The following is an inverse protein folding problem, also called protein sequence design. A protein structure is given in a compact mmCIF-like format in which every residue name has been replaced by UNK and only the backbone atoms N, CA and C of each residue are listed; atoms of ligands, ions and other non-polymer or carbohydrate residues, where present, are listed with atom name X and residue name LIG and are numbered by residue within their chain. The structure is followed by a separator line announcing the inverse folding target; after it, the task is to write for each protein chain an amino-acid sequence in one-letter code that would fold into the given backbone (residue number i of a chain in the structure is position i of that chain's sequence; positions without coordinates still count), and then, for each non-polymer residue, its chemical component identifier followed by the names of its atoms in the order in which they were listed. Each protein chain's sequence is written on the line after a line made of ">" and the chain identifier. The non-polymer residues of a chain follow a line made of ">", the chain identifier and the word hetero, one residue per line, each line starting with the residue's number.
data_IF_055321848518
#
_entry.id   IF_055321848518
#
_cell.length_a   1.000
_cell.length_b   1.000
_cell.length_c   1.000
_cell.angle_alpha   90.00
_cell.angle_beta   90.00
_cell.angle_gamma   90.00
#
_symmetry.space_group_name_H-M   'P 1'
#
loop_
_entity.id
_entity.type
_entity.pdbx_description
1 polymer ?
#
# COMPACT_ATOMS: atom_id res chain seq x y z
N UNK A 1 -12.93 8.03 -32.92
CA UNK A 1 -12.36 8.45 -31.78
C UNK A 1 -12.38 8.01 -30.33
N UNK A 2 -13.93 8.30 -30.06
CA UNK A 2 -14.25 7.71 -28.25
C UNK A 2 -14.54 6.42 -28.30
N UNK A 3 -14.56 5.33 -29.53
CA UNK A 3 -15.25 4.52 -29.09
C UNK A 3 -14.17 3.29 -29.40
N UNK A 4 -12.71 4.03 -29.87
CA UNK A 4 -11.36 3.13 -29.68
C UNK A 4 -10.66 2.90 -28.87
N UNK A 5 -10.91 3.02 -27.67
CA UNK A 5 -10.40 2.87 -26.11
C UNK A 5 -8.87 2.87 -26.24
N UNK A 6 -8.80 4.93 -26.63
CA UNK A 6 -7.65 5.06 -27.13
C UNK A 6 -6.67 5.53 -25.72
N UNK A 7 -7.08 5.37 -24.46
CA UNK A 7 -6.56 5.40 -23.59
C UNK A 7 -5.45 4.10 -22.85
N UNK A 8 -6.04 2.73 -23.42
CA UNK A 8 -5.65 1.34 -23.24
C UNK A 8 -4.25 0.94 -23.98
N UNK A 9 -3.47 0.55 -23.47
CA UNK A 9 -2.52 -0.19 -24.63
C UNK A 9 -2.76 -1.06 -25.32
N UNK A 10 -4.51 -1.96 -25.52
CA UNK A 10 -4.61 -3.14 -26.13
C UNK A 10 -4.95 -2.53 -27.34
N UNK A 11 -4.83 -1.26 -28.11
CA UNK A 11 -5.21 -1.23 -28.94
C UNK A 11 -3.94 -0.82 -30.29
N UNK A 12 -3.58 -1.80 -31.11
CA UNK A 12 -2.33 -1.79 -32.01
C UNK A 12 -2.15 -0.61 -32.88
N UNK A 13 -3.34 -0.11 -33.51
CA UNK A 13 -3.38 1.38 -34.20
C UNK A 13 -3.67 2.41 -33.76
N UNK A 14 -3.34 2.21 -32.21
CA UNK A 14 -3.36 4.08 -31.49
C UNK A 14 -2.00 4.83 -31.48
N UNK A 15 -2.07 5.34 -32.25
CA UNK A 15 -0.29 6.58 -32.41
C UNK A 15 -0.05 6.94 -31.37
N UNK A 16 1.22 6.65 -30.91
CA UNK A 16 1.86 7.09 -29.93
C UNK A 16 2.97 7.62 -29.66
N UNK A 17 3.00 8.38 -28.44
CA UNK A 17 4.62 8.91 -28.09
C UNK A 17 5.56 8.33 -27.51
N UNK A 18 4.72 7.11 -27.20
CA UNK A 18 5.42 5.95 -25.87
C UNK A 18 6.83 5.70 -26.33
N UNK A 19 7.82 5.09 -25.85
CA UNK A 19 9.01 4.31 -26.40
C UNK A 19 8.67 2.84 -26.79
N UNK A 20 7.54 1.91 -26.82
CA UNK A 20 6.85 1.05 -27.22
C UNK A 20 5.62 0.98 -27.52
N UNK A 21 5.27 0.24 -28.91
CA UNK A 21 3.75 0.32 -29.25
C UNK A 21 3.40 -1.01 -29.01
N UNK A 22 1.95 -0.98 -28.71
CA UNK A 22 1.88 -2.41 -28.63
C UNK A 22 1.55 -2.84 -30.36
N UNK A 23 1.71 -4.50 -30.69
CA UNK A 23 1.35 -4.59 -31.71
C UNK A 23 0.52 -6.16 -31.78
N UNK A 24 0.09 -6.44 -30.47
CA UNK A 24 -1.18 -7.75 -30.39
C UNK A 24 -3.14 -6.51 -30.36
N UNK A 25 -3.58 -7.28 -30.99
CA UNK A 25 -4.73 -6.92 -31.21
C UNK A 25 -5.98 -8.13 -29.74
N UNK A 26 -6.78 -7.16 -29.68
CA UNK A 26 -7.40 -8.25 -28.11
C UNK A 26 -8.74 -9.18 -28.76
N UNK A 27 -8.97 -9.94 -28.69
CA UNK A 27 -8.89 -10.99 -27.21
C UNK A 27 -7.15 -11.47 -26.95
N UNK A 28 -6.51 -11.27 -26.16
CA UNK A 28 -5.07 -11.95 -25.89
C UNK A 28 -4.91 -12.45 -23.83
N UNK A 29 -4.45 -12.66 -23.78
CA UNK A 29 -3.77 -13.15 -22.54
C UNK A 29 -2.15 -12.35 -22.67
N UNK A 30 -1.61 -12.52 -23.70
CA UNK A 30 0.01 -12.02 -24.28
C UNK A 30 -0.15 -10.86 -25.15
N UNK A 31 0.47 -9.90 -24.68
CA UNK A 31 0.58 -8.73 -25.26
C UNK A 31 2.21 -8.58 -25.84
N UNK A 32 2.57 -7.88 -26.91
CA UNK A 32 4.14 -7.85 -27.32
C UNK A 32 4.06 -6.04 -27.67
N UNK A 33 4.65 -5.59 -27.28
CA UNK A 33 4.72 -4.11 -27.94
C UNK A 33 6.24 -4.14 -28.38
N UNK A 34 6.30 -3.22 -29.20
CA UNK A 34 7.98 -3.59 -30.10
C UNK A 34 7.92 -1.63 -29.69
N UNK A 35 9.00 -1.90 -29.90
CA UNK A 35 10.25 -0.66 -30.11
C UNK A 35 9.50 0.61 -31.30
N UNK A 36 9.68 1.61 -30.65
CA UNK A 36 8.83 2.74 -31.05
C UNK A 36 10.11 3.36 -32.25
N UNK A 37 10.33 3.35 -33.59
CA UNK A 37 11.29 3.64 -34.40
C UNK A 37 11.48 5.23 -34.15
N UNK A 38 10.00 5.78 -34.13
CA UNK A 38 9.85 7.63 -33.96
C UNK A 38 9.67 8.12 -32.68
N UNK A 39 10.58 7.08 -31.28
CA UNK A 39 10.59 7.34 -30.21
C UNK A 39 11.69 9.20 -30.15
N UNK A 40 11.30 9.84 -29.76
CA UNK A 40 11.81 10.93 -29.65
C UNK A 40 12.84 11.59 -28.65
N UNK A 41 13.45 10.55 -27.90
CA UNK A 41 14.04 10.54 -26.84
C UNK A 41 15.48 10.03 -27.16
N UNK A 42 16.88 10.56 -26.91
CA UNK A 42 18.03 9.98 -27.30
C UNK A 42 18.98 9.84 -25.81
N UNK A 43 19.96 9.14 -25.80
CA UNK A 43 20.96 9.26 -24.70
C UNK A 43 22.19 10.14 -24.77
N UNK A 44 22.88 10.15 -23.59
CA UNK A 44 24.12 11.16 -23.88
C UNK A 44 24.98 10.97 -25.19
N UNK A 45 24.78 10.00 -25.65
CA UNK A 45 25.19 9.81 -26.90
C UNK A 45 24.76 9.91 -27.85
N UNK A 46 23.84 10.10 -28.31
CA UNK A 46 22.80 10.46 -29.36
C UNK A 46 22.41 9.06 -29.84
N UNK A 47 22.39 8.51 -29.01
CA UNK A 47 21.62 6.46 -29.31
C UNK A 47 20.07 6.77 -28.84
N UNK A 48 19.20 6.57 -30.23
CA UNK A 48 17.83 6.56 -29.24
C UNK A 48 17.26 5.59 -28.60
N UNK A 49 16.66 6.01 -27.58
CA UNK A 49 15.69 5.01 -26.72
C UNK A 49 14.57 4.67 -27.32
N UNK A 50 13.78 3.29 -27.13
CA UNK A 50 14.25 2.60 -25.86
C UNK A 50 15.32 1.51 -26.25
N UNK A 51 16.13 1.34 -25.57
CA UNK A 51 17.55 -0.16 -25.34
C UNK A 51 16.70 -1.33 -25.82
N UNK A 52 15.75 -1.63 -25.57
CA UNK A 52 14.75 -2.94 -25.44
C UNK A 52 14.09 -2.51 -26.72
N UNK A 53 14.19 -4.11 -27.36
CA UNK A 53 13.73 -3.59 -28.67
C UNK A 53 12.06 -4.54 -28.66
N UNK A 54 12.21 -5.08 -27.64
CA UNK A 54 10.53 -5.99 -27.38
C UNK A 54 10.05 -6.22 -25.75
N UNK A 55 8.88 -5.68 -25.60
CA UNK A 55 8.43 -5.92 -24.28
C UNK A 55 7.49 -6.96 -24.67
N UNK A 56 7.27 -7.98 -23.48
CA UNK A 56 6.52 -9.02 -23.64
C UNK A 56 5.43 -8.57 -22.29
N UNK A 57 3.81 -8.70 -22.06
CA UNK A 57 3.12 -8.01 -20.93
C UNK A 57 2.07 -9.91 -20.76
N UNK A 58 2.33 -10.54 -20.14
CA UNK A 58 1.49 -11.36 -19.76
C UNK A 58 0.37 -10.99 -18.41
N UNK A 59 -0.93 -11.49 -19.40
CA UNK A 59 -1.72 -11.37 -18.54
C UNK A 59 -2.03 -12.35 -17.55
N UNK A 60 -2.30 -12.38 -15.98
CA UNK A 60 -2.60 -13.83 -15.26
C UNK A 60 -3.28 -13.22 -14.18
N UNK A 61 -4.53 -14.12 -13.25
CA UNK A 61 -4.47 -13.68 -11.88
C UNK A 61 -3.69 -12.99 -11.30
N UNK A 62 -4.24 -12.09 -10.51
CA UNK A 62 -3.42 -11.33 -9.57
C UNK A 62 -2.51 -12.16 -8.17
N UNK A 63 -3.52 -13.43 -7.86
CA UNK A 63 -2.93 -14.79 -7.03
C UNK A 63 -1.75 -15.67 -7.96
N UNK A 64 -1.33 -15.61 -8.77
CA UNK A 64 -0.45 -16.41 -9.48
C UNK A 64 0.53 -15.42 -10.09
N UNK A 65 0.78 -14.27 -10.00
CA UNK A 65 1.70 -12.95 -10.22
C UNK A 65 3.35 -13.48 -9.13
N UNK A 66 2.84 -13.55 -7.82
CA UNK A 66 3.90 -13.89 -7.09
C UNK A 66 4.66 -15.44 -7.50
N UNK A 67 3.75 -16.55 -7.65
CA UNK A 67 4.18 -17.52 -8.42
C UNK A 67 5.14 -17.77 -9.34
N UNK A 68 4.40 -17.12 -10.37
CA UNK A 68 5.57 -16.77 -11.94
C UNK A 68 6.81 -15.88 -12.01
N UNK A 69 6.18 -14.90 -10.91
CA UNK A 69 7.84 -14.55 -10.58
C UNK A 69 8.96 -15.12 -10.29
N UNK A 70 8.28 -15.60 -9.10
CA UNK A 70 9.20 -16.50 -7.97
C UNK A 70 9.96 -17.81 -8.88
N UNK A 71 9.16 -18.07 -10.08
CA UNK A 71 9.72 -19.32 -10.85
C UNK A 71 10.59 -18.81 -12.18
N UNK A 72 10.91 -17.54 -12.41
CA UNK A 72 11.77 -16.70 -13.22
C UNK A 72 11.03 -16.66 -14.41
N UNK A 73 9.60 -16.52 -14.73
CA UNK A 73 8.84 -16.34 -16.29
C UNK A 73 9.29 -14.97 -16.32
N UNK A 74 9.80 -14.17 -15.63
CA UNK A 74 9.59 -12.62 -15.63
C UNK A 74 10.33 -11.93 -15.08
N UNK A 75 11.36 -10.99 -16.66
CA UNK A 75 12.16 -10.48 -16.07
C UNK A 75 12.08 -9.22 -14.99
N UNK A 76 11.07 -8.72 -15.45
CA UNK A 76 10.79 -7.97 -14.22
C UNK A 76 9.44 -7.82 -13.59
N UNK A 77 9.04 -7.81 -12.42
CA UNK A 77 7.53 -7.73 -12.02
C UNK A 77 7.50 -6.75 -10.89
N UNK A 78 6.76 -5.93 -10.97
CA UNK A 78 6.71 -4.99 -9.50
C UNK A 78 4.85 -5.23 -9.35
N UNK A 79 4.34 -5.01 -10.15
CA UNK A 79 2.77 -5.06 -9.91
C UNK A 79 2.20 -5.96 -9.44
N UNK A 80 1.30 -6.11 -8.33
CA UNK A 80 0.54 -7.29 -7.51
C UNK A 80 1.98 -8.59 -6.95
N UNK A 81 2.78 -8.02 -6.28
CA UNK A 81 4.12 -8.71 -5.49
C UNK A 81 3.53 -7.48 -4.39
N UNK A 82 3.40 -8.56 -3.39
CA UNK A 82 2.97 -7.59 -1.75
C UNK A 82 4.24 -8.29 -1.10
N UNK A 83 4.47 -7.26 0.33
CA UNK A 83 5.47 -8.15 1.08
C UNK A 83 5.18 -9.27 1.91
N UNK A 84 4.17 -9.86 1.80
CA UNK A 84 3.92 -10.93 2.03
C UNK A 84 4.30 -12.27 1.42
N UNK A 85 5.11 -11.88 0.49
CA UNK A 85 5.39 -12.58 -0.65
C UNK A 85 6.96 -12.47 -0.67
N UNK A 86 8.00 -11.72 0.24
CA UNK A 86 8.81 -11.44 0.20
C UNK A 86 9.89 -12.89 0.45
N UNK A 87 9.59 -13.46 1.41
CA UNK A 87 9.95 -14.94 1.74
C UNK A 87 10.19 -15.82 0.65
N UNK A 88 9.09 -16.13 0.57
CA UNK A 88 9.14 -16.90 -0.99
C UNK A 88 9.86 -16.52 -2.13
N UNK A 89 10.08 -15.25 -2.58
CA UNK A 89 10.55 -14.75 -3.55
C UNK A 89 11.88 -14.79 -2.91
N UNK A 90 12.58 -14.64 -2.08
CA UNK A 90 13.97 -14.66 -1.36
C UNK A 90 14.09 -15.46 -1.49
N UNK A 91 13.71 -17.06 -1.42
CA UNK A 91 14.31 -18.03 -1.37
C UNK A 91 13.97 -18.75 -2.53
N UNK A 92 13.67 -18.14 -3.40
CA UNK A 92 13.40 -19.16 -4.84
C UNK A 92 14.90 -17.63 -6.02
N UNK A 93 15.41 -16.48 -5.33
CA UNK A 93 16.00 -15.94 -5.91
C UNK A 93 17.61 -16.65 -6.98
N UNK A 94 18.27 -17.62 -5.72
CA UNK A 94 19.30 -18.25 -6.29
C UNK A 94 18.69 -19.11 -7.22
N UNK A 95 17.52 -20.10 -7.84
CA UNK A 95 17.11 -20.73 -8.40
C UNK A 95 17.28 -20.68 -9.38
N UNK A 96 16.33 -19.66 -9.87
CA UNK A 96 15.87 -18.76 -10.63
C UNK A 96 16.41 -17.63 -11.24
N UNK A 97 17.50 -17.13 -10.93
CA UNK A 97 18.43 -15.67 -11.14
C UNK A 97 17.69 -15.14 -11.32
N UNK A 98 16.97 -14.22 -10.44
CA UNK A 98 16.49 -13.16 -10.38
C UNK A 98 16.82 -12.38 -8.58
N UNK A 99 16.77 -11.20 -8.45
CA UNK A 99 16.55 -10.52 -7.14
C UNK A 99 15.74 -9.30 -6.95
N UNK A 100 14.88 -10.01 -5.43
CA UNK A 100 13.89 -9.49 -4.70
C UNK A 100 14.72 -7.98 -4.24
N UNK A 101 13.72 -7.11 -4.50
CA UNK A 101 14.67 -5.58 -4.33
C UNK A 101 13.58 -4.94 -3.57
N UNK A 102 13.52 -4.47 -2.47
CA UNK A 102 12.38 -3.54 -1.37
C UNK A 102 12.76 -1.80 -1.94
N UNK A 103 11.81 -1.74 -2.94
CA UNK A 103 11.68 -0.17 -3.09
C UNK A 103 10.92 0.72 -1.74
N UNK A 104 11.69 1.39 -1.53
CA UNK A 104 11.48 3.01 -0.49
C UNK A 104 9.88 3.39 -1.24
N UNK A 105 8.86 3.34 -0.93
CA UNK A 105 7.63 3.56 -1.24
C UNK A 105 7.43 5.65 -0.70
N UNK A 106 6.98 6.30 -1.84
CA UNK A 106 6.87 7.60 -1.22
C UNK A 106 5.27 7.87 -0.59
N UNK A 107 5.01 6.89 -0.26
CA UNK A 107 3.27 7.10 1.30
C UNK A 107 4.30 7.72 2.59
N UNK A 108 3.82 8.44 3.24
CA UNK A 108 3.94 8.54 4.67
C UNK A 108 3.55 7.45 5.90
N UNK A 109 3.07 6.44 5.58
CA UNK A 109 2.94 4.57 5.99
C UNK A 109 2.25 4.02 4.91
N UNK A 110 2.72 2.83 4.77
CA UNK A 110 1.83 1.46 4.15
C UNK A 110 0.89 1.33 4.83
N UNK A 111 0.36 1.36 6.32
CA UNK A 111 -0.64 1.38 7.13
C UNK A 111 -0.93 2.56 7.77
N UNK A 112 -2.63 3.40 7.16
CA UNK A 112 -2.72 3.89 8.44
C UNK A 112 -4.46 4.50 8.99
N UNK A 113 -4.95 3.92 10.13
CA UNK A 113 -6.11 4.18 10.80
C UNK A 113 -6.50 5.66 10.40
N UNK A 114 -7.40 6.04 9.55
CA UNK A 114 -8.17 7.10 9.38
C UNK A 114 -9.50 7.23 9.86
N UNK A 115 -10.10 7.85 11.00
CA UNK A 115 -11.57 7.87 11.71
C UNK A 115 -12.07 8.86 10.91
N UNK A 116 -13.54 8.57 10.60
CA UNK A 116 -14.16 9.25 9.87
C UNK A 116 -15.21 10.69 10.49
N UNK A 117 -14.34 11.72 10.52
CA UNK A 117 -14.78 13.06 11.13
C UNK A 117 -16.29 13.44 10.91
N UNK A 118 -16.68 13.00 9.69
CA UNK A 118 -17.67 13.15 8.62
C UNK A 118 -19.03 12.43 9.09
N UNK A 119 -19.01 11.33 10.69
CA UNK A 119 -19.49 10.28 10.91
C UNK A 119 -21.17 10.80 10.87
N UNK A 120 -22.48 9.71 10.77
CA UNK A 120 -23.79 10.66 10.82
C UNK A 120 -24.06 10.70 12.23
N UNK A 121 -23.77 9.38 12.65
CA UNK A 121 -23.96 9.19 14.09
C UNK A 121 -23.17 10.45 15.08
N UNK A 122 -23.90 11.30 15.81
CA UNK A 122 -23.94 12.52 16.42
C UNK A 122 -22.58 11.96 17.61
N UNK A 123 -23.33 11.39 18.11
CA UNK A 123 -21.58 10.73 19.36
C UNK A 123 -20.60 10.25 18.97
N UNK A 124 -20.76 9.47 18.10
CA UNK A 124 -19.15 8.92 17.81
C UNK A 124 -18.46 10.21 16.82
N UNK A 125 -19.28 11.29 16.12
CA UNK A 125 -18.46 12.39 15.27
C UNK A 125 -18.20 13.08 16.56
N UNK A 126 -18.73 13.63 17.73
CA UNK A 126 -18.03 14.16 18.17
C UNK A 126 -16.97 13.67 19.25
N UNK A 127 -16.91 11.75 19.32
CA UNK A 127 -15.99 11.26 19.65
C UNK A 127 -14.37 11.51 19.04
N UNK A 128 -14.78 10.97 17.54
CA UNK A 128 -13.97 11.25 16.59
C UNK A 128 -12.79 12.04 16.15
N UNK A 129 -13.92 13.25 16.58
CA UNK A 129 -12.81 14.88 16.36
C UNK A 129 -12.55 14.97 17.68
N UNK A 130 -12.63 14.48 18.42
CA UNK A 130 -11.86 14.64 19.99
C UNK A 130 -9.86 14.00 19.86
N UNK A 131 -9.08 15.11 19.62
CA UNK A 131 -8.11 14.56 19.67
C UNK A 131 -7.37 13.52 20.99
N UNK A 132 -8.34 13.82 21.77
CA UNK A 132 -7.82 12.18 23.03
C UNK A 132 -8.15 11.04 22.40
N UNK A 133 -9.19 10.98 21.89
CA UNK A 133 -9.79 9.72 21.05
C UNK A 133 -8.46 9.49 20.48
N UNK A 134 -8.53 10.03 19.18
CA UNK A 134 -7.72 9.51 18.13
C UNK A 134 -6.33 9.31 18.69
N UNK A 135 -5.71 9.88 19.62
CA UNK A 135 -4.35 9.74 20.33
C UNK A 135 -4.72 7.99 21.23
N UNK A 136 -5.28 8.08 21.85
CA UNK A 136 -5.82 6.83 22.72
C UNK A 136 -5.70 5.39 21.78
N UNK A 137 -6.06 6.12 20.60
CA UNK A 137 -6.15 4.56 19.24
C UNK A 137 -4.37 4.62 18.65
N UNK A 138 -4.02 5.41 18.91
CA UNK A 138 -2.69 5.28 18.13
C UNK A 138 -1.47 4.59 19.70
N UNK A 139 -1.91 4.98 20.81
CA UNK A 139 -1.27 4.66 21.42
C UNK A 139 -1.34 3.56 21.64
N UNK A 140 -2.82 2.78 21.31
CA UNK A 140 -3.04 1.60 21.36
C UNK A 140 -2.48 -0.03 20.42
N UNK A 141 -2.10 0.83 19.26
CA UNK A 141 -1.10 0.32 18.32
C UNK A 141 0.30 0.01 18.73
N UNK A 142 0.51 -1.62 19.07
CA UNK A 142 1.71 -2.40 19.17
C UNK A 142 2.60 -2.65 17.57
N UNK A 143 3.07 -1.38 17.56
CA UNK A 143 3.95 -0.95 16.27
C UNK A 143 5.36 -1.84 15.85
N UNK A 144 5.74 -2.33 17.33
CA UNK A 144 6.98 -3.00 17.04
C UNK A 144 6.48 -4.49 16.78
N UNK A 145 5.40 -4.80 17.63
CA UNK A 145 4.82 -6.17 17.19
C UNK A 145 4.71 -6.33 15.76
N UNK A 146 3.68 -5.03 15.54
CA UNK A 146 3.29 -5.47 13.70
C UNK A 146 4.49 -5.44 12.96
N UNK A 147 5.50 -4.46 13.51
CA UNK A 147 7.23 -4.34 12.31
C UNK A 147 7.72 -5.84 12.43
N UNK A 148 7.73 -6.33 14.02
CA UNK A 148 8.25 -7.52 13.96
C UNK A 148 7.81 -9.14 13.08
N UNK A 149 6.21 -9.16 13.22
CA UNK A 149 5.40 -9.76 12.72
C UNK A 149 5.25 -10.16 11.41
N UNK A 150 5.05 -9.08 11.04
CA UNK A 150 4.62 -8.59 9.26
C UNK A 150 5.47 -8.20 8.27
N UNK A 151 6.70 -7.67 8.97
CA UNK A 151 8.18 -6.77 8.20
C UNK A 151 9.19 -7.23 8.82
N UNK A 152 9.35 -8.16 9.39
CA UNK A 152 10.57 -9.29 9.95
C UNK A 152 11.66 -8.47 10.20
N UNK A 153 11.18 -6.96 10.91
CA UNK A 153 11.81 -5.88 11.45
C UNK A 153 12.22 -4.61 10.28
N UNK A 154 12.00 -4.97 9.08
CA UNK A 154 12.03 -4.23 7.94
C UNK A 154 11.51 -3.18 7.64
N UNK A 155 10.14 -2.76 8.42
CA UNK A 155 9.42 -1.56 8.40
C UNK A 155 10.11 -0.38 9.70
N UNK A 156 9.69 1.21 9.49
CA UNK A 156 10.12 1.98 10.26
C UNK A 156 9.27 2.33 10.96
N UNK A 157 8.93 2.41 12.36
CA UNK A 157 7.74 2.53 12.76
C UNK A 157 7.49 3.92 12.91
N UNK A 158 6.49 4.15 12.87
CA UNK A 158 6.09 6.22 12.58
C UNK A 158 4.55 6.36 12.44
N UNK A 159 4.04 7.84 12.83
CA UNK A 159 2.93 8.11 12.32
C UNK A 159 2.37 8.30 10.65
N UNK A 160 1.56 8.26 10.64
CA UNK A 160 1.83 8.68 8.84
C UNK A 160 1.74 9.92 8.79
N UNK A 161 2.92 10.17 8.17
CA UNK A 161 3.29 11.96 7.66
C UNK A 161 4.41 12.15 6.49
N UNK A 162 4.43 13.19 6.50
CA UNK A 162 5.24 13.96 5.41
C UNK A 162 6.69 13.03 5.26
N UNK A 163 7.00 12.32 4.29
CA UNK A 163 8.74 12.18 4.46
C UNK A 163 9.59 12.91 4.64
N UNK A 164 10.68 12.45 4.97
CA UNK A 164 11.92 13.11 5.13
C UNK A 164 12.68 14.13 4.89
N UNK A 165 12.20 13.40 2.83
CA UNK A 165 13.12 14.95 2.05
C UNK A 165 11.89 16.00 2.47
N UNK A 166 10.82 15.81 2.69
CA UNK A 166 9.94 16.90 2.83
C UNK A 166 10.83 18.53 3.50
N UNK A 167 10.73 19.22 2.73
CA UNK A 167 11.25 20.82 3.84
C UNK A 167 10.22 21.16 4.70
N UNK A 168 8.73 20.49 4.89
CA UNK A 168 7.89 20.52 6.05
C UNK A 168 7.73 19.26 6.87
N UNK A 169 9.23 18.50 6.80
CA UNK A 169 9.19 16.97 7.49
C UNK A 169 9.81 18.08 9.44
N UNK A 170 9.30 17.30 10.27
CA UNK A 170 9.64 17.32 11.88
C UNK A 170 9.90 15.65 11.87
N UNK A 171 10.80 15.54 12.75
CA UNK A 171 10.92 14.32 13.60
C UNK A 171 10.17 14.32 14.60
N UNK A 172 9.44 14.87 15.55
CA UNK A 172 8.44 14.75 16.07
C UNK A 172 6.78 14.46 15.54
N UNK A 173 6.61 14.63 14.05
CA UNK A 173 5.78 14.40 13.71
C UNK A 173 5.80 12.60 13.79
N UNK A 174 6.77 11.74 12.84
CA UNK A 174 6.79 10.93 13.47
C UNK A 174 6.57 9.72 14.35
N UNK A 175 7.11 10.62 15.88
CA UNK A 175 7.14 9.81 16.98
C UNK A 175 6.31 10.27 17.62
N UNK A 176 5.53 11.44 17.76
CA UNK A 176 4.51 11.85 19.15
C UNK A 176 3.19 10.71 18.79
N UNK A 177 3.04 10.62 19.88
CA UNK A 177 2.03 9.51 20.00
C UNK A 177 1.79 8.47 19.42
N UNK A 178 3.20 7.88 18.95
CA UNK A 178 3.69 6.49 18.28
C UNK A 178 3.85 5.47 19.03
N UNK A 179 4.01 5.65 20.33
CA UNK A 179 4.79 5.07 21.31
C UNK A 179 3.55 3.58 21.26
N UNK A 180 3.58 2.82 21.94
CA UNK A 180 3.02 1.47 22.77
C UNK A 180 2.53 1.91 23.66
N UNK A 181 1.69 2.49 24.72
CA UNK A 181 1.16 2.96 25.78
C UNK A 181 -0.40 2.56 26.36
N UNK A 182 -0.28 1.09 26.45
CA UNK A 182 -1.72 1.31 26.84
C UNK A 182 -2.84 1.65 28.20
N UNK A 183 -1.73 1.98 29.14
CA UNK A 183 -2.09 2.70 30.41
C UNK A 183 -2.43 4.17 29.96
N UNK A 184 -1.87 4.88 29.22
CA UNK A 184 -1.82 6.36 28.95
C UNK A 184 -3.27 6.02 28.06
N UNK A 185 -3.65 4.96 27.15
CA UNK A 185 -4.44 4.88 25.90
C UNK A 185 -5.66 5.03 26.37
N UNK A 186 -6.10 4.03 27.73
CA UNK A 186 -7.31 3.74 29.00
C UNK A 186 -7.19 5.09 29.07
N UNK A 187 -6.34 5.95 29.76
CA UNK A 187 -6.76 7.04 30.71
C UNK A 187 -7.13 8.07 30.01
N UNK A 188 -6.95 8.13 28.56
CA UNK A 188 -7.40 9.18 27.90
C UNK A 188 -8.63 8.92 27.65
N UNK A 189 -8.79 7.55 27.39
CA UNK A 189 -10.19 7.27 26.83
C UNK A 189 -11.56 7.36 28.58
N UNK A 190 -11.05 6.94 29.02
CA UNK A 190 -11.29 7.47 30.50
C UNK A 190 -11.82 8.93 31.18
N UNK A 191 -10.84 9.73 30.67
CA UNK A 191 -11.73 11.41 30.58
C UNK A 191 -12.39 11.29 29.81
N UNK A 192 -12.74 10.75 28.65
CA UNK A 192 -14.10 11.19 27.56
C UNK A 192 -15.50 10.36 28.02
N UNK A 193 -15.03 10.12 29.37
CA UNK A 193 -16.17 9.40 29.86
C UNK A 193 -16.82 7.94 29.20
N UNK A 194 -15.64 7.27 28.88
CA UNK A 194 -15.91 6.12 27.85
C UNK A 194 -15.46 5.19 29.35
N UNK A 195 -16.59 4.85 29.66
CA UNK A 195 -16.37 3.67 30.91
C UNK A 195 -16.55 2.14 30.54
N UNK A 196 -15.48 1.55 31.21
CA UNK A 196 -15.82 -0.14 31.38
C UNK A 196 -16.56 -0.41 32.35
N UNK A 197 -17.42 -1.42 31.47
CA UNK A 197 -18.24 -2.48 32.18
C UNK A 197 -17.47 -3.51 32.63
N UNK A 198 -18.31 -4.28 33.36
CA UNK A 198 -17.66 -5.53 34.18
C UNK A 198 -17.13 -6.61 32.57
N UNK A 199 -17.52 -6.57 32.37
CA UNK A 199 -16.83 -7.61 31.03
C UNK A 199 -15.76 -7.11 30.07
N UNK A 200 -15.18 -5.83 30.62
CA UNK A 200 -13.88 -5.04 29.82
C UNK A 200 -14.19 -4.08 28.91
N UNK A 201 -15.82 -4.41 28.34
CA UNK A 201 -15.94 -3.74 27.11
C UNK A 201 -16.41 -1.97 27.35
N UNK A 202 -15.87 -1.34 26.72
CA UNK A 202 -16.30 -0.05 27.08
C UNK A 202 -17.51 0.86 26.30
N UNK A 203 -18.61 1.47 26.79
CA UNK A 203 -19.80 2.26 26.46
C UNK A 203 -19.38 3.46 26.37
N UNK A 204 -20.37 4.13 25.28
CA UNK A 204 -20.46 5.71 24.49
C UNK A 204 -21.09 5.86 25.68
N UNK A 205 -20.87 7.13 25.97
CA UNK A 205 -21.74 8.57 26.81
C UNK A 205 -23.25 8.31 26.86
N UNK A 206 -23.89 7.71 25.73
CA UNK A 206 -25.34 7.11 25.39
C UNK A 206 -25.67 5.98 25.97
N UNK A 207 -24.67 5.23 26.70
CA UNK A 207 -24.72 3.89 27.16
C UNK A 207 -24.71 2.54 26.14
N UNK A 208 -24.97 2.95 24.84
CA UNK A 208 -24.68 1.97 23.56
C UNK A 208 -23.16 1.28 23.83
N UNK A 209 -22.99 0.18 23.18
CA UNK A 209 -21.36 -0.68 23.03
C UNK A 209 -20.60 0.41 22.56
N UNK A 210 -19.63 0.46 22.71
CA UNK A 210 -17.96 1.43 22.20
C UNK A 210 -18.04 0.53 21.06
N UNK A 211 -18.32 0.08 19.96
CA UNK A 211 -18.10 -0.63 18.64
C UNK A 211 -17.33 0.39 17.67
N UNK A 212 -16.41 0.12 17.44
CA UNK A 212 -15.13 0.23 16.25
C UNK A 212 -15.22 -0.39 15.07
N UNK A 213 -16.12 0.28 13.92
CA UNK A 213 -16.39 -0.62 12.85
C UNK A 213 -15.12 -0.10 12.10
N UNK A 214 -14.29 -1.08 11.43
CA UNK A 214 -13.19 -0.60 11.08
C UNK A 214 -13.20 -1.35 9.58
N UNK A 215 -13.61 -0.30 8.49
CA UNK A 215 -13.77 -0.76 7.08
C UNK A 215 -12.25 -0.66 6.10
N UNK A 216 -12.13 -1.87 5.00
CA UNK A 216 -10.84 -2.19 4.72
C UNK A 216 -11.48 -1.71 2.55
N UNK A 217 -10.19 -1.95 1.67
CA UNK A 217 -10.33 -2.01 0.20
C UNK A 217 -11.02 -3.33 -0.19
N UNK A 218 -10.88 -4.77 1.32
CA UNK A 218 -11.39 -5.80 0.97
C UNK A 218 -10.39 -6.72 0.08
N UNK A 219 -9.56 -5.96 0.13
CA UNK A 219 -8.17 -7.00 -0.69
C UNK A 219 -7.36 -7.93 0.35
N UNK A 220 -7.33 -9.03 0.14
CA UNK A 220 -6.63 -10.04 1.31
C UNK A 220 -4.76 -9.21 0.96
N UNK A 221 -4.55 -8.39 2.15
CA UNK A 221 -2.99 -7.81 1.94
C UNK A 221 -2.86 -7.65 3.33
N UNK A 222 -1.56 -7.22 3.88
CA UNK A 222 -1.25 -7.13 4.91
C UNK A 222 -2.12 -6.11 5.74
N UNK A 223 -2.88 -5.49 5.14
CA UNK A 223 -3.69 -4.31 6.21
C UNK A 223 -4.62 -5.38 6.41
N UNK A 224 -5.12 -6.75 6.25
CA UNK A 224 -6.28 -8.04 6.68
C UNK A 224 -5.16 -8.45 7.70
N UNK A 225 -4.49 -9.07 7.70
CA UNK A 225 -3.42 -9.73 8.85
C UNK A 225 -2.66 -8.14 9.78
N UNK A 226 -3.15 -7.24 9.44
CA UNK A 226 -2.69 -6.20 10.82
C UNK A 226 -3.98 -5.86 11.67
N UNK A 227 -5.45 -6.22 11.38
CA UNK A 227 -6.80 -6.06 11.79
C UNK A 227 -6.94 -7.50 12.30
N UNK A 228 -6.64 -8.58 12.11
CA UNK A 228 -7.19 -9.68 13.01
C UNK A 228 -6.03 -9.69 14.39
#
# INVERSE_FOLDING_TARGET
>A
FRRDRMYKFDNPELPTLQPWRNTTSIPATRFVAERNPYFHRVDQHGRQLPYIDRVVLVQADSKLIAAKAGSGEADLQSRSIFFNNFTFLKANESRNDFKVRLWQTAKGSHFALFPNLNVTDPVWRELVRDVRFRRALSLAIDRTLVNRVLYFGLARESNNTVLPQSPLYEDSYRTKWAQYDIDRANTLLDELGLHRRTDGLRVLPDGRLMDVIVETAGEKTEESDILE
#
